data_IF_049527323524
#
_entry.id   IF_049527323524
#
_cell.length_a   1.000
_cell.length_b   1.000
_cell.length_c   1.000
_cell.angle_alpha   90.00
_cell.angle_beta   90.00
_cell.angle_gamma   90.00
#
_symmetry.space_group_name_H-M   'P 1'
#
loop_
_entity.id
_entity.type
_entity.pdbx_description
1 polymer ?
#
# COMPACT_ATOMS: atom_id res chain seq x y z
N UNK A 1 -2.21 13.05 25.71
CA UNK A 1 -1.53 11.93 25.39
C UNK A 1 -2.18 10.89 24.42
N UNK A 2 -2.10 10.55 23.39
CA UNK A 2 -3.18 9.35 22.73
C UNK A 2 -2.35 8.96 21.16
N UNK A 3 -1.32 9.11 20.99
CA UNK A 3 -0.68 8.21 19.74
C UNK A 3 -0.84 7.10 19.73
N UNK A 4 -1.78 6.91 18.28
CA UNK A 4 -1.81 5.18 17.95
C UNK A 4 -3.36 4.86 17.34
N UNK A 5 -3.39 5.74 15.98
CA UNK A 5 -4.38 5.29 15.25
C UNK A 5 -3.89 4.24 14.45
N UNK A 6 -4.11 3.06 15.01
CA UNK A 6 -4.11 2.00 14.43
C UNK A 6 -5.31 1.60 13.73
N UNK A 7 -5.18 1.93 12.82
CA UNK A 7 -6.40 2.21 11.56
C UNK A 7 -6.42 1.24 10.79
N UNK A 8 -5.49 0.01 10.85
CA UNK A 8 -5.45 -0.99 9.86
C UNK A 8 -7.50 -1.72 10.84
N UNK A 9 -7.80 -1.18 10.26
CA UNK A 9 -9.70 -2.17 9.84
C UNK A 9 -8.91 -3.20 9.57
N UNK A 10 -9.68 -4.61 10.28
CA UNK A 10 -8.82 -5.49 10.00
C UNK A 10 -9.50 -6.30 8.78
N UNK A 11 -8.47 -6.27 7.45
CA UNK A 11 -8.77 -6.88 6.55
C UNK A 11 -9.28 -8.76 6.57
N UNK A 12 -9.47 -8.76 5.68
CA UNK A 12 -9.71 -10.64 5.42
C UNK A 12 -8.46 -10.86 6.01
N UNK A 13 -7.92 -11.94 6.68
CA UNK A 13 -6.97 -12.62 7.07
C UNK A 13 -5.78 -12.64 5.67
N UNK A 14 -6.10 -12.62 4.50
CA UNK A 14 -5.97 -12.65 3.23
C UNK A 14 -5.25 -11.21 2.87
N UNK A 15 -5.41 -9.86 3.41
CA UNK A 15 -5.07 -8.64 3.04
C UNK A 15 -3.98 -8.47 4.16
N UNK A 16 -4.01 -8.79 5.16
CA UNK A 16 -2.91 -8.95 6.10
C UNK A 16 -1.80 -9.64 5.95
N UNK A 17 -1.98 -10.35 5.52
CA UNK A 17 -0.84 -11.35 4.98
C UNK A 17 -0.15 -10.97 3.56
N UNK A 18 -0.75 -9.70 2.87
CA UNK A 18 -0.41 -9.32 1.48
C UNK A 18 0.46 -8.19 2.29
N UNK A 19 -0.04 -7.38 2.87
CA UNK A 19 0.38 -6.04 3.86
C UNK A 19 1.61 -6.76 4.37
N UNK A 20 2.12 -7.63 5.18
CA UNK A 20 2.93 -8.15 5.70
C UNK A 20 4.14 -8.39 4.52
N UNK A 21 3.71 -8.94 3.27
CA UNK A 21 4.46 -9.28 2.14
C UNK A 21 5.20 -7.96 1.43
N UNK A 22 4.71 -7.17 1.50
CA UNK A 22 4.86 -5.49 1.47
C UNK A 22 6.29 -5.61 2.13
N UNK A 23 6.20 -5.83 3.07
CA UNK A 23 7.83 -5.91 4.42
C UNK A 23 8.73 -6.94 3.99
N UNK A 24 8.25 -7.60 3.03
CA UNK A 24 9.26 -9.12 2.57
C UNK A 24 11.02 -8.49 1.96
N UNK A 25 11.96 -9.54 2.31
CA UNK A 25 13.49 -8.75 2.10
C UNK A 25 13.41 -9.56 0.43
N UNK A 26 12.09 -9.68 0.13
CA UNK A 26 12.48 -10.56 -1.43
C UNK A 26 11.39 -9.44 -3.07
N UNK A 27 12.09 -9.26 -3.81
CA UNK A 27 11.22 -7.96 -4.34
C UNK A 27 10.19 -8.70 -4.67
N UNK A 28 10.14 -10.35 -5.16
CA UNK A 28 8.91 -10.42 -5.98
C UNK A 28 8.00 -10.60 -5.05
N UNK A 29 8.17 -10.99 -4.07
CA UNK A 29 6.96 -11.21 -2.87
C UNK A 29 6.38 -9.48 -2.55
N UNK A 30 7.18 -8.55 -2.60
CA UNK A 30 6.75 -7.58 -2.61
C UNK A 30 5.98 -7.02 -3.96
N UNK A 31 6.00 -7.31 -4.57
CA UNK A 31 5.79 -7.27 -6.52
C UNK A 31 4.12 -7.65 -6.47
N UNK A 32 4.39 -8.87 -6.31
CA UNK A 32 3.10 -9.87 -5.52
C UNK A 32 2.03 -8.92 -5.17
N UNK A 33 2.79 -9.01 -4.16
CA UNK A 33 1.71 -8.06 -3.01
C UNK A 33 1.26 -6.82 -3.38
N UNK A 34 1.91 -5.89 -4.42
CA UNK A 34 0.90 -4.75 -4.94
C UNK A 34 -0.03 -5.32 -5.78
N UNK A 35 -0.06 -6.32 -6.77
CA UNK A 35 -0.67 -6.74 -7.62
C UNK A 35 -1.97 -7.22 -7.19
N UNK A 36 -2.30 -7.78 -6.10
CA UNK A 36 -3.08 -8.07 -5.24
C UNK A 36 -3.89 -7.11 -4.46
N UNK A 37 -3.13 -6.48 -3.68
CA UNK A 37 -3.69 -5.13 -2.56
C UNK A 37 -4.59 -4.11 -3.36
N UNK A 38 -3.84 -3.98 -4.78
CA UNK A 38 -4.96 -2.73 -5.56
C UNK A 38 -6.36 -3.20 -6.27
N UNK A 39 -6.32 -4.50 -5.71
CA UNK A 39 -7.68 -5.22 -5.47
C UNK A 39 -8.68 -5.07 -5.06
N UNK A 40 -8.53 -4.30 -3.88
CA UNK A 40 -9.44 -4.04 -2.24
C UNK A 40 -8.40 -2.71 -1.88
N UNK A 41 -8.87 -1.66 -2.32
CA UNK A 41 -8.27 -0.27 -1.72
C UNK A 41 -9.08 -0.02 -0.31
N UNK A 42 -8.44 0.27 0.36
CA UNK A 42 -9.27 0.83 1.71
C UNK A 42 -7.55 1.60 2.17
N UNK A 43 -8.12 2.57 3.04
CA UNK A 43 -7.25 3.63 3.87
C UNK A 43 -5.77 2.85 4.07
N UNK A 44 -5.74 2.03 5.25
CA UNK A 44 -4.55 1.25 5.61
C UNK A 44 -3.62 0.28 4.21
N UNK A 45 -3.97 0.08 3.42
CA UNK A 45 -3.64 -0.70 2.38
C UNK A 45 -2.93 0.15 0.99
N UNK A 46 -3.73 1.46 1.19
CA UNK A 46 -3.41 2.45 0.37
C UNK A 46 -1.81 2.99 1.27
N UNK A 47 -1.92 2.99 2.10
CA UNK A 47 -1.05 3.85 3.16
C UNK A 47 0.19 3.13 2.82
N UNK A 48 0.16 1.46 2.95
CA UNK A 48 1.15 0.72 2.46
C UNK A 48 1.76 0.94 1.28
N UNK A 49 0.97 1.03 0.01
CA UNK A 49 1.26 1.51 -1.29
C UNK A 49 1.94 2.49 -1.70
N UNK A 50 2.01 3.23 -0.76
CA UNK A 50 2.56 4.65 -0.87
C UNK A 50 3.78 4.88 0.04
N UNK A 51 3.68 3.73 1.37
CA UNK A 51 4.80 3.60 1.74
C UNK A 51 6.16 2.80 0.99
N UNK A 52 5.35 1.98 -0.37
CA UNK A 52 6.30 1.25 -1.22
C UNK A 52 6.64 2.06 -2.23
N UNK A 53 5.70 3.25 -2.42
CA UNK A 53 6.26 4.09 -3.68
C UNK A 53 7.22 5.48 -2.98
N UNK A 54 7.69 5.51 -2.19
CA UNK A 54 8.28 6.41 -1.44
C UNK A 54 9.57 5.01 -0.78
N UNK A 55 9.71 4.05 -0.82
CA UNK A 55 10.74 2.99 -0.65
C UNK A 55 11.95 3.41 -1.51
N UNK A 56 13.00 2.96 -1.35
CA UNK A 56 14.56 2.58 -2.06
C UNK A 56 14.24 1.82 -3.13
N UNK A 57 13.24 0.60 -3.15
CA UNK A 57 13.51 -0.47 -4.40
C UNK A 57 12.95 0.36 -5.45
N UNK A 58 13.67 0.36 -6.73
CA UNK A 58 13.27 1.30 -7.89
C UNK A 58 12.06 0.15 -8.27
N UNK A 59 11.79 -1.40 -8.83
CA UNK A 59 11.04 -1.91 -9.51
C UNK A 59 9.60 -1.62 -8.04
N UNK A 60 10.05 -1.60 -7.47
CA UNK A 60 9.06 -2.12 -5.92
C UNK A 60 8.46 -0.34 -6.12
N UNK A 61 9.26 0.35 -6.57
CA UNK A 61 8.48 1.84 -6.13
C UNK A 61 7.47 2.20 -7.39
N UNK A 62 8.10 1.59 -8.90
CA UNK A 62 7.55 1.71 -9.93
C UNK A 62 6.05 0.97 -10.05
N UNK A 63 6.00 -0.18 -9.47
CA UNK A 63 4.94 -0.72 -9.43
C UNK A 63 3.62 -0.38 -8.26
N UNK A 64 4.31 0.10 -7.17
CA UNK A 64 3.43 0.97 -5.75
C UNK A 64 2.49 2.11 -7.01
N UNK A 65 3.56 2.78 -7.75
CA UNK A 65 2.93 3.98 -8.44
C UNK A 65 1.89 3.83 -8.99
N UNK A 66 2.02 2.31 -9.99
CA UNK A 66 1.29 1.73 -10.75
C UNK A 66 -0.28 1.77 -10.46
N UNK A 67 -0.10 0.79 -9.43
CA UNK A 67 -0.91 0.07 -8.10
C UNK A 67 -1.82 1.47 -7.85
N UNK A 68 -1.11 2.47 -7.34
CA UNK A 68 -1.79 4.05 -6.92
C UNK A 68 -2.67 4.40 -8.21
N UNK A 69 -1.94 4.72 -9.81
CA UNK A 69 -2.85 5.31 -11.02
C UNK A 69 -4.05 4.39 -11.47
N UNK A 70 -3.90 2.82 -11.34
CA UNK A 70 -4.80 1.98 -11.38
C UNK A 70 -5.96 2.22 -10.29
N UNK A 71 -5.79 2.39 -8.99
CA UNK A 71 -6.78 2.63 -7.88
C UNK A 71 -7.78 3.94 -8.43
N UNK A 72 -6.85 5.09 -8.35
CA UNK A 72 -7.30 5.91 -8.90
C UNK A 72 -8.56 5.91 -10.18
N UNK A 73 -7.77 5.20 -11.20
CA UNK A 73 -8.71 5.15 -12.86
C UNK A 73 -9.79 4.26 -12.26
N UNK A 74 -9.94 3.63 -11.14
CA UNK A 74 -11.29 2.49 -10.85
C UNK A 74 -12.32 3.73 -10.01
N UNK A 75 -11.91 5.06 -9.78
CA UNK A 75 -12.61 5.89 -9.41
C UNK A 75 -12.56 6.10 -7.72
N UNK A 76 -12.17 5.12 -7.22
CA UNK A 76 -11.39 5.25 -5.88
C UNK A 76 -10.87 6.83 -5.47
N UNK A 77 -11.01 7.56 -4.80
CA UNK A 77 -10.86 9.07 -4.23
C UNK A 77 -9.64 8.76 -3.93
N UNK A 78 -8.76 8.60 -4.09
CA UNK A 78 -6.71 8.58 -3.45
C UNK A 78 -6.85 9.52 -2.50
N UNK A 79 -6.50 9.27 -0.80
CA UNK A 79 -6.74 9.99 -0.42
C UNK A 79 -4.20 11.02 -0.41
N UNK A 80 -4.34 12.18 -0.31
CA UNK A 80 -3.25 12.63 -0.89
C UNK A 80 -2.07 11.81 0.01
N UNK A 81 -0.77 11.64 -0.42
CA UNK A 81 0.21 11.15 0.20
C UNK A 81 0.74 12.12 1.74
N UNK A 82 0.47 12.74 1.83
CA UNK A 82 0.86 13.87 3.26
C UNK A 82 -0.30 13.70 4.22
N UNK A 83 -1.09 13.14 3.97
CA UNK A 83 -2.31 12.51 5.01
C UNK A 83 -1.57 11.22 5.74
N UNK A 84 -0.88 10.83 5.26
CA UNK A 84 0.01 9.66 5.43
C UNK A 84 1.38 9.75 6.12
N UNK A 85 2.15 10.92 5.66
CA UNK A 85 3.32 11.55 6.50
C UNK A 85 4.35 11.29 4.86
N UNK A 86 3.39 11.42 3.99
CA UNK A 86 4.45 11.21 2.78
C UNK A 86 4.94 12.39 2.12
N UNK A 87 5.81 13.13 1.58
CA UNK A 87 6.08 14.16 0.57
C UNK A 87 6.72 13.65 -0.62
#
# INVERSE_FOLDING_TARGET
AGTQGTGISPGSPATDVLVAALKSPKDEERLAALAYLKKSPNDGVIKQIYGAMYGDDTEVREAAYIALWEIGASGYKLPHPTQYGYS
#
